data_IF_061530253196
#
_entry.id   IF_061530253196
#
_cell.length_a   1.000
_cell.length_b   1.000
_cell.length_c   1.000
_cell.angle_alpha   90.00
_cell.angle_beta   90.00
_cell.angle_gamma   90.00
#
_symmetry.space_group_name_H-M   'P 1'
#
loop_
_entity.id
_entity.type
_entity.pdbx_description
1 polymer ?
#
# COMPACT_ATOMS: atom_id res chain seq x y z
N UNK A 1 8.89 17.77 29.00
CA UNK A 1 9.82 18.02 27.60
C UNK A 1 9.56 16.13 27.45
N UNK A 2 8.83 15.54 25.90
CA UNK A 2 8.69 14.80 25.87
C UNK A 2 10.49 14.12 25.35
N UNK A 3 10.39 13.10 25.05
CA UNK A 3 11.71 12.68 24.91
C UNK A 3 11.38 11.83 23.77
N UNK A 4 11.49 12.38 22.26
CA UNK A 4 11.58 11.37 20.79
C UNK A 4 12.55 10.72 21.18
N UNK A 5 12.37 8.94 21.83
CA UNK A 5 13.04 7.99 21.57
C UNK A 5 13.56 8.14 20.19
N UNK A 6 14.25 8.23 19.50
CA UNK A 6 14.90 8.08 17.80
C UNK A 6 14.58 6.96 17.66
N UNK A 7 14.10 5.82 17.16
CA UNK A 7 13.95 4.48 16.82
C UNK A 7 14.38 5.23 15.72
N UNK A 8 15.38 4.00 15.40
CA UNK A 8 16.40 3.79 14.21
C UNK A 8 15.31 2.85 13.15
N UNK A 9 14.70 3.06 12.48
CA UNK A 9 14.05 2.13 11.78
C UNK A 9 14.50 0.92 10.85
N UNK A 10 14.18 -0.13 11.79
CA UNK A 10 14.92 -1.29 10.79
C UNK A 10 14.49 -1.26 9.14
N UNK A 11 15.48 -1.32 8.20
CA UNK A 11 14.85 -1.27 7.22
C UNK A 11 14.70 -2.52 6.13
N UNK A 12 13.53 -3.23 6.12
CA UNK A 12 13.18 -4.59 5.74
C UNK A 12 13.96 -3.86 3.89
N UNK A 13 14.77 -5.66 4.08
CA UNK A 13 15.05 -5.84 2.87
C UNK A 13 14.12 -5.78 1.35
N UNK A 14 14.18 -4.92 0.58
CA UNK A 14 13.01 -5.40 -0.64
C UNK A 14 14.17 -5.27 -2.11
N UNK A 15 13.44 -6.80 -2.57
CA UNK A 15 14.47 -6.85 -3.94
C UNK A 15 14.07 -5.28 -4.93
N UNK A 16 14.51 -5.28 -5.82
CA UNK A 16 14.40 -4.69 -7.27
C UNK A 16 13.11 -5.20 -8.07
N UNK A 17 12.48 -4.03 -8.35
CA UNK A 17 10.97 -4.44 -8.81
C UNK A 17 10.10 -5.07 -8.45
N UNK A 18 9.63 -5.52 -7.27
CA UNK A 18 8.73 -6.25 -6.74
C UNK A 18 7.62 -5.67 -6.18
N UNK A 19 6.93 -4.75 -7.33
CA UNK A 19 5.51 -4.59 -6.39
C UNK A 19 4.81 -5.48 -5.59
N UNK A 20 4.78 -6.52 -5.89
CA UNK A 20 4.18 -8.09 -5.52
C UNK A 20 4.20 -8.23 -4.09
N UNK A 21 5.38 -7.44 -3.71
CA UNK A 21 5.63 -7.60 -1.85
C UNK A 21 5.71 -6.34 -1.26
N UNK A 22 5.24 -5.40 -2.07
CA UNK A 22 5.20 -4.08 -1.11
C UNK A 22 3.87 -4.07 -0.97
N UNK A 23 3.39 -3.46 0.30
CA UNK A 23 1.88 -3.25 0.37
C UNK A 23 1.30 -2.07 0.22
N UNK A 24 1.96 -1.09 -0.11
CA UNK A 24 1.92 -0.03 -0.88
C UNK A 24 0.78 -0.22 -2.01
N UNK A 25 1.57 -0.83 -2.93
CA UNK A 25 2.04 -1.16 -4.54
C UNK A 25 0.94 -2.01 -4.39
N UNK A 26 0.62 -3.41 -3.71
CA UNK A 26 -0.37 -4.20 -4.21
C UNK A 26 -1.94 -3.84 -3.53
N UNK A 27 -1.69 -2.87 -2.69
CA UNK A 27 -3.44 -2.86 -2.21
C UNK A 27 -3.82 -1.94 -1.45
N UNK A 28 -2.95 -0.53 -1.10
CA UNK A 28 -3.24 0.43 -0.39
C UNK A 28 -3.07 1.52 -2.21
N UNK A 29 -2.46 1.52 -2.94
CA UNK A 29 -2.69 2.60 -3.65
C UNK A 29 -3.86 1.94 -4.51
N UNK A 30 -3.61 1.01 -5.15
CA UNK A 30 -5.13 0.74 -5.93
C UNK A 30 -6.43 0.90 -5.17
N UNK A 31 -6.48 0.59 -4.46
CA UNK A 31 -7.77 0.85 -3.46
C UNK A 31 -8.23 2.32 -3.33
N UNK A 32 -7.18 2.78 -3.47
CA UNK A 32 -7.01 4.27 -3.43
C UNK A 32 -7.52 4.72 -4.80
N UNK A 33 -6.62 4.19 -5.61
CA UNK A 33 -6.78 4.58 -7.08
C UNK A 33 -8.12 4.34 -7.95
N UNK A 34 -8.38 2.90 -7.59
CA UNK A 34 -10.05 2.51 -8.33
C UNK A 34 -10.96 3.82 -8.07
N UNK A 35 -11.35 4.72 -6.85
CA UNK A 35 -12.63 5.30 -7.03
C UNK A 35 -12.16 6.51 -7.50
N UNK A 36 -10.55 6.80 -7.96
CA UNK A 36 -10.42 8.18 -8.31
C UNK A 36 -10.02 7.97 -10.30
N UNK A 37 -10.30 6.66 -10.33
CA UNK A 37 -9.79 6.10 -11.84
C UNK A 37 -10.10 6.75 -12.82
N UNK A 38 -11.71 6.84 -12.93
CA UNK A 38 -12.56 7.59 -13.79
C UNK A 38 -13.20 9.15 -13.60
N UNK A 39 -12.32 9.83 -12.75
CA UNK A 39 -12.30 11.32 -12.53
C UNK A 39 -11.31 12.10 -13.46
N UNK A 40 -11.97 12.86 -13.99
CA UNK A 40 -11.12 14.35 -14.49
C UNK A 40 -11.07 15.05 -13.46
N UNK A 41 -9.32 15.74 -13.33
CA UNK A 41 -9.31 17.00 -12.39
C UNK A 41 -8.41 17.56 -13.13
N UNK A 42 -9.01 19.38 -12.67
CA UNK A 42 -8.50 20.27 -13.64
C UNK A 42 -7.07 21.18 -12.46
N UNK A 43 -7.26 20.82 -11.49
CA UNK A 43 -6.23 21.40 -10.79
C UNK A 43 -5.48 20.10 -9.87
N UNK A 44 -4.01 20.66 -9.73
CA UNK A 44 -3.27 19.64 -8.50
C UNK A 44 -4.02 19.40 -7.41
N UNK A 45 -5.47 20.54 -6.81
CA UNK A 45 -5.61 20.92 -5.44
C UNK A 45 -6.64 19.75 -5.37
N UNK A 46 -7.06 19.72 -6.67
CA UNK A 46 -8.64 18.61 -6.74
C UNK A 46 -7.88 17.25 -6.49
N UNK A 47 -7.07 16.99 -6.92
CA UNK A 47 -6.35 15.44 -6.52
C UNK A 47 -5.92 15.36 -5.79
N UNK A 48 -5.00 15.91 -4.97
CA UNK A 48 -4.94 16.41 -3.68
C UNK A 48 -5.86 15.85 -2.88
N UNK A 49 -7.02 16.54 -2.66
CA UNK A 49 -8.35 16.28 -2.12
C UNK A 49 -9.17 15.07 -2.18
N UNK A 50 -9.38 14.91 -3.25
CA UNK A 50 -9.54 13.43 -3.51
C UNK A 50 -8.68 12.63 -3.35
N UNK A 51 -7.78 13.06 -3.40
CA UNK A 51 -6.67 11.23 -2.77
C UNK A 51 -6.91 11.25 -1.05
N UNK A 52 -6.52 12.42 -0.66
CA UNK A 52 -6.68 13.12 0.98
C UNK A 52 -8.12 11.98 1.25
N UNK A 53 -9.49 12.56 0.69
CA UNK A 53 -10.37 12.34 1.05
C UNK A 53 -10.43 10.56 1.31
N UNK A 54 -9.83 9.68 0.08
CA UNK A 54 -10.15 7.87 0.06
C UNK A 54 -9.24 8.14 0.61
N UNK A 55 -7.95 8.42 1.12
CA UNK A 55 -7.14 8.15 2.55
C UNK A 55 -8.34 7.67 3.69
N UNK A 56 -8.56 9.36 4.53
CA UNK A 56 -9.30 9.52 5.57
C UNK A 56 -10.52 8.13 5.22
N UNK A 57 -10.60 7.26 4.01
CA UNK A 57 -12.09 6.21 4.46
C UNK A 57 -10.95 4.68 5.24
N UNK A 58 -9.58 4.99 5.08
CA UNK A 58 -9.35 3.67 5.46
C UNK A 58 -9.14 3.50 7.03
N UNK A 59 -9.74 2.85 8.08
CA UNK A 59 -10.32 3.02 9.39
C UNK A 59 -8.94 3.03 9.94
N UNK A 60 -8.28 3.78 11.10
CA UNK A 60 -7.51 3.33 11.59
C UNK A 60 -7.50 2.74 12.91
N UNK A 61 -8.41 1.46 13.23
CA UNK A 61 -8.32 0.55 13.67
C UNK A 61 -8.33 -0.81 12.94
N UNK A 62 -8.02 -2.07 13.11
CA UNK A 62 -7.60 -2.72 12.65
C UNK A 62 -9.16 -3.65 12.52
N UNK A 63 -10.47 -3.78 12.59
CA UNK A 63 -11.50 -4.05 13.14
C UNK A 63 -12.29 -4.13 11.60
N UNK A 64 -11.93 -3.07 10.83
CA UNK A 64 -12.92 -2.94 9.67
C UNK A 64 -12.03 -2.32 8.47
N UNK A 65 -10.53 -2.16 8.11
CA UNK A 65 -9.64 -2.44 7.22
C UNK A 65 -10.07 -2.51 5.97
N UNK A 66 -10.10 -1.55 5.20
CA UNK A 66 -10.58 -1.79 3.45
C UNK A 66 -9.02 -2.51 2.84
N UNK A 67 -7.83 -1.96 4.07
CA UNK A 67 -6.62 -2.20 2.70
C UNK A 67 -5.78 -3.19 4.31
N UNK A 68 -5.78 -4.42 3.81
CA UNK A 68 -5.61 -5.33 4.39
C UNK A 68 -3.82 -5.95 4.29
N UNK A 69 -3.29 -4.95 3.27
CA UNK A 69 -2.00 -5.36 2.95
C UNK A 69 -0.72 -5.42 3.76
N UNK A 70 -0.60 -5.50 5.21
CA UNK A 70 0.19 -6.10 5.72
C UNK A 70 -0.30 -7.17 6.27
N UNK A 71 -1.29 -7.76 6.90
CA UNK A 71 -2.01 -8.94 7.06
C UNK A 71 -1.53 -9.95 5.85
N UNK A 72 -1.81 -9.47 4.62
CA UNK A 72 -1.69 -10.44 3.42
C UNK A 72 -0.01 -10.56 3.14
N UNK A 73 1.08 -9.44 3.64
CA UNK A 73 2.26 -9.47 3.28
C UNK A 73 3.28 -11.05 3.23
N UNK A 74 2.53 -11.69 4.40
CA UNK A 74 3.29 -13.24 4.88
C UNK A 74 2.77 -14.14 3.46
N UNK A 75 1.37 -13.86 3.09
CA UNK A 75 1.01 -14.67 1.85
C UNK A 75 1.48 -14.40 0.53
N UNK A 76 1.89 -12.65 -0.26
CA UNK A 76 2.46 -12.56 -0.87
C UNK A 76 3.84 -13.17 -1.13
N UNK A 77 4.65 -13.06 0.24
CA UNK A 77 6.00 -13.65 0.34
C UNK A 77 6.08 -15.28 0.17
N UNK A 78 4.73 -15.53 -0.03
CA UNK A 78 4.76 -17.37 0.07
C UNK A 78 4.45 -17.75 -1.39
N UNK A 79 3.96 -16.83 -2.18
CA UNK A 79 4.06 -16.83 -3.25
C UNK A 79 4.90 -16.72 -3.98
N UNK A 80 5.97 -15.67 -3.99
CA UNK A 80 7.11 -15.23 -4.73
C UNK A 80 8.16 -16.72 -4.37
N UNK A 81 7.44 -17.07 -3.18
CA UNK A 81 8.71 -18.70 -3.23
C UNK A 81 8.00 -19.81 -3.66
N UNK A 82 6.64 -19.34 -4.65
CA UNK A 82 6.20 -21.02 -5.38
C UNK A 82 6.78 -20.33 -6.63
N UNK A 83 6.64 -19.38 -6.73
CA UNK A 83 6.80 -18.95 -8.26
C UNK A 83 8.47 -18.78 -8.99
N UNK A 84 9.33 -19.15 -8.09
CA UNK A 84 10.84 -19.01 -7.77
C UNK A 84 11.27 -17.53 -8.06
N UNK A 85 10.25 -17.06 -7.33
CA UNK A 85 10.80 -15.12 -8.02
C UNK A 85 10.41 -14.83 -9.18
N UNK A 86 9.61 -15.21 -9.67
CA UNK A 86 8.58 -14.49 -10.84
C UNK A 86 7.69 -13.71 -10.35
N UNK A 87 6.91 -13.35 -11.18
CA UNK A 87 5.68 -12.23 -11.06
C UNK A 87 4.39 -13.35 -10.57
N UNK A 88 4.08 -12.83 -9.37
CA UNK A 88 2.74 -13.28 -8.86
C UNK A 88 1.19 -12.78 -9.86
N UNK A 89 1.21 -11.94 -10.36
CA UNK A 89 0.39 -11.09 -11.44
C UNK A 89 1.37 -11.13 -12.40
N UNK A 90 0.58 -11.76 -13.24
CA UNK A 90 1.33 -11.15 -15.11
C UNK A 90 1.17 -12.34 -16.19
N UNK A 91 0.37 -13.04 -15.94
CA UNK A 91 -0.78 -13.68 -17.22
C UNK A 91 -2.19 -12.78 -17.68
#
# INVERSE_FOLDING_TARGET
MFETTGQCAEKLKNPQYSPDISPCDFDLIPKIKEPIHDRWFATREEIANAVRQQVTRFPHDATNAEADGIPCLPYSLQNVVKVAGDYIKGL
#
